data_IF_249536536477
#
_entry.id   IF_249536536477
#
_cell.length_a   1.000
_cell.length_b   1.000
_cell.length_c   1.000
_cell.angle_alpha   90.00
_cell.angle_beta   90.00
_cell.angle_gamma   90.00
#
_symmetry.space_group_name_H-M   'P 1'
#
loop_
_entity.id
_entity.type
_entity.pdbx_description
1 polymer ?
#
# COMPACT_ATOMS: atom_id res chain seq x y z
N UNK A 1 26.00 -13.98 -38.84
CA UNK A 1 27.02 -12.74 -39.05
C UNK A 1 26.73 -11.47 -39.48
N UNK A 2 25.51 -10.41 -38.79
CA UNK A 2 25.10 -9.41 -39.31
C UNK A 2 25.51 -8.61 -38.61
N UNK A 3 26.24 -7.27 -39.71
CA UNK A 3 26.74 -6.59 -39.00
C UNK A 3 26.00 -5.73 -38.45
N UNK A 4 26.80 -4.37 -37.36
CA UNK A 4 26.00 -3.63 -36.35
C UNK A 4 26.13 -2.14 -37.89
N UNK A 5 25.49 -1.32 -37.32
CA UNK A 5 25.64 0.03 -37.98
C UNK A 5 26.36 1.20 -37.25
N UNK A 6 27.30 1.70 -38.30
CA UNK A 6 27.83 2.69 -37.34
C UNK A 6 27.56 4.25 -36.91
N UNK A 7 28.00 4.52 -35.40
CA UNK A 7 27.70 6.11 -35.08
C UNK A 7 28.45 6.95 -35.88
N UNK A 8 27.99 7.88 -36.60
CA UNK A 8 28.58 9.20 -36.99
C UNK A 8 28.52 10.47 -35.23
N UNK A 9 30.04 10.90 -35.56
CA UNK A 9 29.89 12.09 -34.71
C UNK A 9 29.80 13.04 -34.99
N UNK A 10 28.82 14.51 -34.71
CA UNK A 10 28.64 15.76 -35.35
C UNK A 10 30.07 16.81 -35.24
N UNK A 11 30.66 17.42 -36.07
CA UNK A 11 31.96 18.40 -35.72
C UNK A 11 32.13 19.15 -34.99
N UNK A 12 33.31 19.00 -34.37
CA UNK A 12 33.24 20.32 -33.62
C UNK A 12 33.61 21.37 -33.90
N UNK A 13 32.75 22.20 -33.50
CA UNK A 13 32.84 23.61 -33.97
C UNK A 13 34.22 24.64 -34.12
N UNK A 14 35.19 25.42 -34.55
CA UNK A 14 36.33 25.49 -34.30
C UNK A 14 36.09 27.16 -33.92
N UNK A 15 36.24 27.24 -32.80
CA UNK A 15 35.99 28.82 -32.20
C UNK A 15 36.87 30.09 -32.91
N UNK A 16 37.59 29.84 -34.06
CA UNK A 16 38.20 30.41 -35.45
C UNK A 16 37.18 31.56 -36.20
N UNK A 17 36.26 31.39 -35.95
CA UNK A 17 35.21 32.15 -36.90
C UNK A 17 34.46 33.33 -36.24
N UNK A 18 34.35 33.69 -34.86
CA UNK A 18 33.87 35.06 -34.60
C UNK A 18 34.35 36.17 -34.42
N UNK A 19 33.88 37.17 -34.61
CA UNK A 19 34.81 38.53 -34.89
C UNK A 19 35.43 38.81 -33.45
N UNK A 20 36.48 39.57 -34.06
CA UNK A 20 37.05 40.46 -32.86
C UNK A 20 36.68 40.74 -31.71
N UNK A 21 35.42 41.96 -31.36
CA UNK A 21 35.10 42.24 -30.65
C UNK A 21 34.09 40.84 -29.64
N UNK A 22 33.62 40.08 -29.98
CA UNK A 22 33.34 38.99 -29.55
C UNK A 22 34.19 38.15 -28.89
N UNK A 23 35.22 37.88 -29.20
CA UNK A 23 36.02 37.07 -28.74
C UNK A 23 36.92 37.48 -27.11
N UNK A 24 37.02 39.36 -27.20
CA UNK A 24 37.56 39.71 -26.43
C UNK A 24 36.35 39.73 -25.07
N UNK A 25 35.82 40.18 -25.86
CA UNK A 25 34.10 39.93 -24.75
C UNK A 25 33.92 38.42 -23.95
N UNK A 26 34.25 37.19 -24.86
CA UNK A 26 34.14 35.83 -24.12
C UNK A 26 35.19 35.97 -23.59
N UNK A 27 36.68 35.93 -23.80
CA UNK A 27 37.65 36.13 -22.56
C UNK A 27 37.47 37.02 -21.40
N UNK A 28 37.42 38.38 -21.91
CA UNK A 28 37.22 38.75 -20.35
C UNK A 28 35.92 38.12 -18.99
N UNK A 29 34.99 37.78 -20.02
CA UNK A 29 33.64 36.89 -18.95
C UNK A 29 34.03 35.55 -18.64
N UNK A 30 35.08 34.99 -19.30
CA UNK A 30 35.88 33.90 -18.63
C UNK A 30 36.90 34.09 -17.84
N UNK A 31 37.56 35.11 -17.90
CA UNK A 31 38.79 35.76 -16.96
C UNK A 31 37.63 35.97 -15.37
N UNK A 32 37.12 36.72 -15.62
CA UNK A 32 36.04 37.60 -14.98
C UNK A 32 35.35 36.11 -13.58
N UNK A 33 34.59 35.35 -14.12
CA UNK A 33 34.44 33.91 -13.71
C UNK A 33 35.26 33.18 -13.14
N UNK A 34 36.74 32.66 -13.69
CA UNK A 34 37.58 32.22 -12.96
C UNK A 34 38.19 33.03 -12.15
N UNK A 35 38.01 34.61 -12.01
CA UNK A 35 38.46 35.23 -10.73
C UNK A 35 37.69 35.04 -9.88
N UNK A 36 36.56 35.06 -10.06
CA UNK A 36 35.09 35.47 -8.95
C UNK A 36 35.22 33.94 -8.30
N UNK A 37 35.43 32.40 -9.24
CA UNK A 37 35.36 31.34 -7.98
C UNK A 37 36.84 31.13 -7.52
N UNK A 38 38.05 31.97 -8.39
CA UNK A 38 39.13 31.51 -7.39
C UNK A 38 39.06 32.59 -5.98
N UNK A 39 38.59 33.75 -5.96
CA UNK A 39 38.41 34.88 -4.60
C UNK A 39 37.07 33.92 -3.99
N UNK A 40 36.59 33.32 -4.24
CA UNK A 40 35.23 32.28 -3.33
C UNK A 40 35.81 30.98 -2.72
N UNK A 41 36.55 30.91 -3.55
CA UNK A 41 37.59 29.21 -2.98
C UNK A 41 38.70 30.02 -1.49
N UNK A 42 39.00 31.42 -2.28
CA UNK A 42 39.89 31.96 -1.33
C UNK A 42 39.34 32.61 0.23
N UNK A 43 38.28 33.12 -0.40
CA UNK A 43 37.13 33.86 0.98
C UNK A 43 36.75 32.21 2.14
N UNK A 44 36.11 31.07 1.44
CA UNK A 44 36.06 30.01 1.72
C UNK A 44 36.62 29.09 2.65
N UNK A 45 38.15 29.56 2.21
CA UNK A 45 39.27 28.44 3.06
C UNK A 45 39.97 29.75 4.29
N UNK A 46 39.18 30.90 4.36
CA UNK A 46 39.48 31.68 5.72
C UNK A 46 38.06 31.93 6.49
N UNK A 47 37.01 31.11 6.23
CA UNK A 47 35.65 31.11 7.44
C UNK A 47 36.13 29.51 7.44
N UNK A 48 36.29 28.54 7.65
CA UNK A 48 36.39 27.20 7.37
C UNK A 48 37.50 26.72 8.58
N UNK A 49 37.97 27.68 9.78
CA UNK A 49 38.87 27.07 10.56
C UNK A 49 38.06 26.79 11.76
N UNK A 50 37.33 25.56 11.68
CA UNK A 50 36.43 24.64 13.51
C UNK A 50 37.43 24.87 14.10
N UNK A 51 37.36 25.91 15.16
CA UNK A 51 38.09 25.31 16.75
C UNK A 51 37.41 24.77 16.82
N UNK A 52 38.17 23.33 17.62
CA UNK A 52 37.51 22.31 18.92
C UNK A 52 36.94 23.32 19.58
N UNK A 53 35.82 23.06 20.05
CA UNK A 53 35.04 23.39 20.75
C UNK A 53 34.49 22.45 21.66
N UNK A 54 35.41 22.39 22.87
CA UNK A 54 35.45 20.79 23.91
C UNK A 54 33.91 21.29 24.83
N UNK A 55 33.03 20.76 23.71
CA UNK A 55 31.92 20.60 24.80
C UNK A 55 32.37 19.87 26.27
N UNK A 56 31.56 20.21 27.36
CA UNK A 56 31.50 19.88 28.61
C UNK A 56 31.29 18.21 28.04
N UNK A 57 31.75 17.23 29.28
CA UNK A 57 31.03 15.76 28.42
C UNK A 57 29.54 16.00 29.17
N UNK A 58 28.44 15.39 28.59
CA UNK A 58 27.31 15.60 29.27
C UNK A 58 27.67 14.51 30.03
N UNK A 59 27.20 15.16 31.23
CA UNK A 59 27.66 14.42 32.48
C UNK A 59 25.78 13.38 32.18
N UNK A 60 26.13 12.51 31.66
CA UNK A 60 24.64 11.39 31.54
C UNK A 60 24.26 11.24 33.37
N UNK A 61 23.74 12.39 34.27
CA UNK A 61 22.84 12.50 35.26
C UNK A 61 21.60 11.21 34.90
N UNK A 62 22.08 9.91 35.59
CA UNK A 62 20.96 8.91 36.00
C UNK A 62 19.61 9.01 35.98
N UNK A 63 18.99 9.37 35.07
CA UNK A 63 17.11 9.55 34.82
C UNK A 63 16.98 9.22 36.26
N UNK A 64 16.79 10.05 37.03
CA UNK A 64 15.93 10.88 38.07
C UNK A 64 15.21 9.36 38.66
N UNK A 65 15.01 8.91 39.93
CA UNK A 65 14.12 8.16 40.17
C UNK A 65 12.46 8.17 40.09
N UNK A 66 12.31 9.63 40.15
CA UNK A 66 10.84 9.83 39.23
C UNK A 66 10.42 10.01 37.95
N UNK A 67 11.43 9.74 36.93
CA UNK A 67 11.46 9.69 35.55
C UNK A 67 11.18 8.44 35.08
N UNK A 68 11.77 7.71 35.78
CA UNK A 68 12.32 6.10 35.67
C UNK A 68 10.94 5.46 36.29
N UNK A 69 10.67 5.91 37.80
CA UNK A 69 9.33 5.45 38.17
C UNK A 69 7.70 5.59 36.91
N UNK A 70 7.99 7.53 36.56
CA UNK A 70 7.03 7.47 35.81
C UNK A 70 7.01 6.96 34.27
N UNK A 71 7.98 6.56 33.73
CA UNK A 71 8.69 5.54 32.84
C UNK A 71 7.93 4.37 32.80
N UNK A 72 8.01 3.56 33.77
CA UNK A 72 7.95 2.28 34.34
C UNK A 72 6.15 2.30 34.48
N UNK A 73 5.75 3.24 35.62
CA UNK A 73 3.79 3.71 35.73
C UNK A 73 3.30 3.15 34.57
N UNK A 74 4.06 4.12 33.55
CA UNK A 74 3.04 4.41 32.34
C UNK A 74 3.32 3.33 31.37
N UNK A 75 4.20 2.70 31.56
CA UNK A 75 4.72 0.98 30.86
C UNK A 75 3.60 0.04 31.34
N UNK A 76 4.12 -0.04 32.84
CA UNK A 76 3.02 -1.14 33.14
C UNK A 76 1.73 -0.57 33.36
N UNK A 77 1.03 0.92 33.20
CA UNK A 77 -0.46 1.08 32.99
C UNK A 77 -0.56 0.99 31.42
N UNK A 78 -0.11 0.58 30.57
CA UNK A 78 -0.24 0.47 29.19
C UNK A 78 -0.47 -0.69 29.04
N UNK A 79 0.71 -1.67 29.53
CA UNK A 79 1.01 -3.41 29.39
C UNK A 79 -0.23 -3.82 30.40
N UNK A 80 -0.86 -2.66 31.17
CA UNK A 80 -2.56 -3.20 32.04
C UNK A 80 -3.51 -2.83 31.07
N UNK A 81 -3.48 -2.21 30.57
CA UNK A 81 -4.52 -1.48 29.50
C UNK A 81 -4.31 -2.33 28.10
N UNK A 82 -3.50 -2.69 27.38
CA UNK A 82 -3.35 -3.48 26.24
C UNK A 82 -3.67 -5.30 26.86
N UNK A 83 -3.53 -5.34 28.51
CA UNK A 83 -3.65 -6.49 28.93
C UNK A 83 -5.52 -7.02 28.86
N UNK A 84 -5.78 -5.54 29.22
CA UNK A 84 -7.11 -5.47 29.24
C UNK A 84 -8.42 -4.97 27.98
N UNK A 85 -7.54 -4.89 27.10
CA UNK A 85 -7.82 -4.96 25.49
C UNK A 85 -8.25 -6.23 24.98
N UNK A 86 -9.31 -6.77 24.93
CA UNK A 86 -9.66 -8.09 24.18
C UNK A 86 -10.02 -7.82 22.41
N UNK A 87 -9.12 -8.07 21.57
CA UNK A 87 -8.86 -7.57 20.65
C UNK A 87 -10.20 -9.05 19.41
N UNK A 88 -10.67 -9.87 20.28
CA UNK A 88 -11.86 -10.77 19.88
C UNK A 88 -12.37 -10.55 18.71
N UNK A 89 -13.08 -9.03 18.79
CA UNK A 89 -14.02 -8.62 17.71
C UNK A 89 -13.35 -7.80 16.71
N UNK A 90 -11.84 -8.35 16.20
CA UNK A 90 -10.97 -7.77 15.31
C UNK A 90 -10.26 -9.30 14.50
N UNK A 91 -10.94 -9.72 13.31
CA UNK A 91 -10.21 -10.60 12.53
C UNK A 91 -9.10 -10.39 11.54
N UNK A 92 -8.02 -10.17 11.67
CA UNK A 92 -7.00 -9.82 10.18
C UNK A 92 -6.47 -11.37 9.56
N UNK A 93 -6.25 -10.50 8.69
CA UNK A 93 -5.74 -11.33 7.48
C UNK A 93 -4.38 -10.82 6.98
N UNK A 94 -2.94 -11.28 7.34
CA UNK A 94 -2.18 -10.88 6.74
C UNK A 94 -1.98 -11.49 5.03
N UNK A 95 -1.95 -10.88 4.70
CA UNK A 95 -1.67 -11.26 3.10
C UNK A 95 -0.18 -11.22 2.59
N UNK A 96 0.54 -12.57 2.09
CA UNK A 96 1.94 -12.49 2.04
C UNK A 96 2.25 -13.57 0.38
N UNK A 97 3.95 -13.37 0.20
CA UNK A 97 4.46 -14.48 -0.37
C UNK A 97 4.60 -15.51 -0.14
N UNK A 98 5.15 -16.23 -0.62
CA UNK A 98 5.83 -17.62 -0.12
C UNK A 98 7.58 -17.23 -0.01
N UNK A 99 7.49 -16.10 -0.79
CA UNK A 99 9.07 -15.51 -0.50
C UNK A 99 9.21 -14.76 0.57
N UNK A 100 8.06 -13.53 1.12
CA UNK A 100 8.45 -13.09 1.41
C UNK A 100 7.95 -13.52 3.12
N UNK A 101 7.67 -14.15 3.31
CA UNK A 101 6.39 -14.78 4.79
C UNK A 101 7.64 -15.16 5.87
N UNK A 102 8.37 -15.95 5.53
CA UNK A 102 9.39 -15.92 6.74
C UNK A 102 10.00 -15.01 6.76
N UNK A 103 10.32 -13.87 6.18
CA UNK A 103 11.57 -12.39 6.31
C UNK A 103 10.76 -11.78 6.71
N UNK A 104 9.08 -11.52 6.43
CA UNK A 104 8.59 -10.11 6.62
C UNK A 104 7.37 -10.34 7.75
N UNK A 105 6.74 -11.26 8.35
CA UNK A 105 5.87 -11.65 8.55
C UNK A 105 6.53 -11.87 10.96
N UNK A 106 7.17 -12.52 11.00
CA UNK A 106 8.03 -12.28 12.37
C UNK A 106 7.77 -11.43 12.90
N UNK A 107 8.34 -10.01 12.33
CA UNK A 107 8.42 -8.82 13.04
C UNK A 107 6.89 -8.25 13.08
N UNK A 108 6.03 -8.72 12.75
CA UNK A 108 4.28 -8.42 13.02
C UNK A 108 3.85 -9.44 13.95
N UNK A 109 4.01 -10.25 14.06
CA UNK A 109 3.63 -11.36 15.07
C UNK A 109 4.61 -10.75 16.84
N UNK A 110 5.73 -10.53 16.33
CA UNK A 110 6.32 -9.88 17.69
C UNK A 110 5.91 -8.70 18.34
N UNK A 111 5.25 -7.53 17.38
CA UNK A 111 4.81 -6.55 17.47
C UNK A 111 2.86 -6.01 17.62
N UNK A 112 3.02 -5.71 16.66
CA UNK A 112 1.09 -5.34 16.25
C UNK A 112 0.74 -6.34 16.96
N UNK A 113 0.85 -7.66 15.94
CA UNK A 113 -0.02 -8.48 15.81
C UNK A 113 -0.12 -9.51 17.45
N UNK A 114 0.69 -9.58 18.11
CA UNK A 114 0.81 -9.81 19.51
C UNK A 114 -0.03 -10.28 20.46
N UNK A 115 -0.89 -9.27 20.22
CA UNK A 115 -2.51 -8.78 21.52
C UNK A 115 -3.22 -9.29 20.53
N UNK A 116 -3.31 -9.59 18.89
CA UNK A 116 -4.66 -10.09 18.25
C UNK A 116 -4.44 -11.66 18.07
N UNK A 117 -5.81 -11.86 18.57
CA UNK A 117 -5.67 -13.83 18.34
C UNK A 117 -6.34 -14.34 17.12
N UNK A 118 -6.86 -13.58 16.50
CA UNK A 118 -7.88 -13.77 15.26
C UNK A 118 -7.27 -13.32 14.02
N UNK A 119 -5.79 -13.65 13.56
CA UNK A 119 -5.29 -13.74 12.68
C UNK A 119 -4.61 -14.68 11.89
N UNK A 120 -4.70 -14.87 10.26
CA UNK A 120 -4.42 -15.24 9.20
C UNK A 120 -3.36 -14.93 8.76
N UNK A 121 -2.43 -16.17 8.14
CA UNK A 121 -1.64 -15.62 7.10
C UNK A 121 -1.84 -16.65 6.03
N UNK A 122 -2.43 -15.65 4.97
CA UNK A 122 -3.17 -16.02 3.29
C UNK A 122 -1.78 -16.07 2.12
N UNK A 123 -1.58 -16.66 1.36
CA UNK A 123 -0.67 -16.37 0.43
C UNK A 123 -0.67 -17.49 -0.92
N UNK A 124 -0.13 -17.93 -1.15
CA UNK A 124 0.08 -18.69 -2.60
C UNK A 124 0.27 -20.11 -2.34
N UNK A 125 0.78 -20.60 -1.20
CA UNK A 125 1.66 -21.66 -0.91
C UNK A 125 1.26 -22.41 0.69
N UNK A 126 0.59 -23.38 0.90
CA UNK A 126 0.05 -23.48 2.40
C UNK A 126 0.96 -23.96 2.69
N UNK A 127 1.17 -24.61 4.00
CA UNK A 127 1.98 -24.88 4.71
C UNK A 127 3.37 -25.18 5.06
N UNK A 128 3.64 -23.63 4.65
CA UNK A 128 4.71 -22.66 4.73
C UNK A 128 4.47 -22.47 6.17
N UNK A 129 5.81 -22.93 7.24
CA UNK A 129 5.74 -22.09 8.55
C UNK A 129 7.10 -21.48 8.44
N UNK A 130 6.67 -20.31 9.54
CA UNK A 130 7.46 -19.15 9.93
C UNK A 130 8.03 -19.39 11.21
N UNK A 131 8.60 -18.57 12.14
CA UNK A 131 8.71 -18.88 13.13
C UNK A 131 7.94 -18.60 14.53
N UNK A 132 7.61 -19.36 15.31
CA UNK A 132 6.37 -19.88 15.95
C UNK A 132 5.41 -21.06 15.45
N UNK A 133 5.17 -20.99 14.49
CA UNK A 133 4.48 -22.14 14.23
C UNK A 133 3.78 -22.17 13.65
N UNK A 134 2.77 -20.47 13.21
CA UNK A 134 1.63 -20.12 11.75
C UNK A 134 2.03 -20.64 10.77
N UNK A 135 1.08 -21.46 10.11
CA UNK A 135 0.90 -21.66 9.05
C UNK A 135 0.06 -20.71 8.04
N UNK A 136 0.82 -20.76 6.90
CA UNK A 136 0.02 -20.04 5.51
C UNK A 136 -0.91 -20.69 5.05
N UNK A 137 -1.67 -20.01 4.87
CA UNK A 137 -3.30 -21.01 4.08
C UNK A 137 -3.04 -20.24 2.64
N UNK A 138 -3.35 -21.23 1.75
CA UNK A 138 -3.13 -21.04 0.29
C UNK A 138 -4.84 -20.82 0.54
N UNK A 139 -5.00 -19.35 -0.39
CA UNK A 139 -6.14 -18.93 -0.78
C UNK A 139 -6.08 -18.99 -2.79
N UNK A 140 -4.75 -19.15 -3.28
CA UNK A 140 -4.60 -18.85 -4.71
C UNK A 140 -4.76 -20.09 -5.34
N UNK A 141 -4.46 -21.11 -5.13
CA UNK A 141 -4.51 -22.31 -6.02
C UNK A 141 -5.93 -23.15 -6.07
N UNK A 142 -6.48 -23.52 -6.85
CA UNK A 142 -7.83 -24.02 -7.04
C UNK A 142 -9.16 -23.18 -6.40
N UNK A 143 -8.91 -21.90 -6.19
CA UNK A 143 -9.51 -20.97 -5.98
C UNK A 143 -10.89 -20.69 -6.81
N UNK A 144 -10.13 -20.01 -8.06
CA UNK A 144 -11.27 -20.18 -9.40
C UNK A 144 -12.11 -20.88 -9.70
N UNK A 145 -11.58 -22.57 -9.59
CA UNK A 145 -12.04 -23.59 -10.33
C UNK A 145 -12.94 -24.08 -9.02
N UNK A 146 -12.80 -23.85 -7.60
CA UNK A 146 -13.65 -24.40 -6.74
C UNK A 146 -14.73 -22.94 -6.61
N UNK A 147 -14.70 -21.66 -6.98
CA UNK A 147 -15.84 -20.88 -7.05
C UNK A 147 -16.70 -21.36 -8.33
N UNK A 148 -16.35 -21.64 -9.77
CA UNK A 148 -16.80 -22.29 -10.60
C UNK A 148 -17.58 -23.52 -10.87
N UNK A 149 -17.12 -24.34 -9.73
CA UNK A 149 -17.79 -25.72 -9.31
C UNK A 149 -19.09 -24.95 -8.42
N UNK A 150 -19.03 -24.43 -7.83
CA UNK A 150 -20.44 -24.04 -6.96
C UNK A 150 -21.10 -23.18 -7.30
N UNK A 151 -20.82 -22.23 -8.21
CA UNK A 151 -21.63 -21.47 -9.53
C UNK A 151 -22.30 -22.52 -10.30
N UNK A 152 -21.73 -23.74 -10.56
CA UNK A 152 -22.81 -24.65 -11.62
C UNK A 152 -22.20 -23.49 -13.12
N UNK A 153 -22.43 -24.34 -14.40
CA UNK A 153 -22.53 -23.71 -15.79
C UNK A 153 -23.09 -22.80 -15.85
N UNK A 154 -25.04 -22.33 -15.38
CA UNK A 154 -25.42 -21.69 -15.70
C UNK A 154 -24.87 -20.24 -14.84
N UNK A 155 -24.09 -20.06 -13.77
CA UNK A 155 -23.75 -19.02 -12.89
C UNK A 155 -22.33 -18.92 -13.28
N UNK A 156 -22.11 -19.31 -13.78
CA UNK A 156 -20.74 -19.38 -14.56
C UNK A 156 -20.70 -18.13 -16.15
N UNK A 157 -21.34 -18.40 -16.69
CA UNK A 157 -21.94 -18.31 -17.96
C UNK A 157 -22.62 -16.32 -17.37
N UNK A 158 -23.42 -16.52 -16.19
CA UNK A 158 -23.87 -15.01 -15.42
C UNK A 158 -22.58 -14.08 -15.48
N UNK A 159 -21.64 -15.00 -14.13
CA UNK A 159 -21.01 -14.10 -13.96
C UNK A 159 -19.69 -13.49 -15.41
N UNK A 160 -19.75 -14.64 -16.23
CA UNK A 160 -18.88 -14.21 -17.87
C UNK A 160 -19.39 -13.15 -18.17
N UNK A 161 -20.92 -13.51 -17.96
CA UNK A 161 -21.88 -12.08 -19.01
C UNK A 161 -21.59 -10.73 -18.54
N UNK A 162 -20.99 -10.51 -17.23
CA UNK A 162 -21.29 -9.56 -16.88
C UNK A 162 -19.94 -8.56 -16.52
N UNK A 163 -18.58 -8.86 -17.42
CA UNK A 163 -17.64 -8.79 -17.55
C UNK A 163 -17.74 -8.17 -18.11
N UNK A 164 -16.94 -6.25 -17.82
CA UNK A 164 -16.73 -5.12 -18.40
C UNK A 164 -18.37 -4.34 -18.44
N UNK A 165 -19.46 -5.05 -18.10
CA UNK A 165 -20.66 -4.46 -17.92
C UNK A 165 -20.68 -2.81 -17.24
N UNK A 166 -19.63 -1.81 -17.57
CA UNK A 166 -20.14 -0.57 -17.06
C UNK A 166 -20.97 0.59 -18.14
N UNK A 167 -22.58 0.19 -17.95
CA UNK A 167 -23.39 1.35 -18.27
C UNK A 167 -23.26 2.14 -17.38
N UNK A 168 -22.38 3.19 -17.52
CA UNK A 168 -22.01 4.78 -16.61
C UNK A 168 -23.37 5.34 -16.47
N UNK A 169 -24.28 4.94 -15.21
CA UNK A 169 -25.71 5.68 -15.21
C UNK A 169 -25.26 6.70 -14.17
N UNK A 170 -24.48 7.57 -14.77
CA UNK A 170 -23.84 9.09 -13.82
C UNK A 170 -25.10 9.91 -13.46
N UNK A 171 -26.00 9.48 -13.35
CA UNK A 171 -27.29 10.31 -12.67
C UNK A 171 -27.80 10.54 -11.97
N UNK A 172 -27.11 9.70 -11.00
CA UNK A 172 -27.35 10.11 -9.23
C UNK A 172 -25.88 9.66 -8.70
N UNK A 173 -25.01 10.67 -7.86
CA UNK A 173 -24.40 10.96 -6.88
C UNK A 173 -24.16 12.28 -6.99
N UNK A 174 -23.87 13.37 -5.99
CA UNK A 174 -23.62 14.67 -6.04
C UNK A 174 -22.28 14.13 -5.21
N UNK A 175 -21.33 14.20 -5.91
CA UNK A 175 -19.78 14.23 -5.70
C UNK A 175 -19.39 16.07 -5.58
N UNK A 176 -19.30 16.42 -4.16
CA UNK A 176 -18.01 17.27 -3.91
C UNK A 176 -17.03 17.11 -4.13
N UNK A 177 -16.52 17.52 -5.28
CA UNK A 177 -15.20 18.16 -5.84
C UNK A 177 -13.86 17.68 -3.98
N UNK A 178 -13.54 16.31 -4.14
CA UNK A 178 -12.44 16.47 -3.52
C UNK A 178 -11.00 17.44 -3.01
N UNK A 179 -11.23 18.58 -3.10
CA UNK A 179 -10.22 20.00 -2.70
C UNK A 179 -9.50 19.07 -1.45
N UNK A 180 -8.79 17.81 -1.52
CA UNK A 180 -7.97 17.74 -0.83
C UNK A 180 -6.57 18.06 -1.33
N UNK A 181 -5.87 19.02 -1.23
CA UNK A 181 -4.04 18.86 -1.52
C UNK A 181 -3.37 18.02 -0.77
N UNK A 182 -3.44 16.89 -1.68
CA UNK A 182 -2.12 15.67 -0.91
C UNK A 182 -0.87 16.29 -2.02
N UNK A 183 -0.31 16.59 -0.65
CA UNK A 183 1.42 17.25 -1.03
C UNK A 183 1.79 15.93 -1.89
N UNK A 184 2.48 16.40 -2.42
CA UNK A 184 3.33 15.65 -3.05
C UNK A 184 4.83 15.45 -2.84
N UNK A 185 4.65 14.52 -2.36
CA UNK A 185 6.64 14.01 -1.90
C UNK A 185 6.92 13.65 -3.24
N UNK A 186 8.37 14.45 -3.64
CA UNK A 186 8.83 14.49 -4.63
C UNK A 186 10.20 13.07 -4.81
N UNK A 187 9.64 12.32 -4.26
CA UNK A 187 10.56 10.72 -3.86
C UNK A 187 9.85 9.39 -4.13
N UNK A 188 8.42 9.36 -4.52
CA UNK A 188 8.03 8.52 -4.80
C UNK A 188 7.50 7.87 -6.41
N UNK A 189 7.57 6.61 -6.89
CA UNK A 189 7.47 6.38 -8.35
C UNK A 189 5.96 6.77 -8.34
N UNK A 190 5.67 7.24 -9.43
CA UNK A 190 3.90 7.42 -9.87
C UNK A 190 3.40 6.16 -10.26
N UNK A 191 2.24 5.59 -10.32
CA UNK A 191 1.50 4.54 -10.29
C UNK A 191 2.12 4.45 -12.17
N UNK A 192 2.28 5.26 -12.72
CA UNK A 192 2.77 5.00 -14.27
C UNK A 192 4.36 4.57 -14.63
N UNK A 193 4.56 5.22 -13.73
CA UNK A 193 6.47 4.40 -13.40
C UNK A 193 6.38 3.20 -12.83
N UNK A 194 5.56 2.99 -11.93
CA UNK A 194 5.50 1.84 -11.40
C UNK A 194 4.84 0.60 -12.57
N UNK A 195 3.89 0.55 -13.93
CA UNK A 195 3.37 0.33 -15.44
C UNK A 195 4.59 0.07 -16.02
N UNK A 196 5.92 0.99 -16.56
CA UNK A 196 6.54 1.48 -16.90
C UNK A 196 7.80 0.33 -16.41
N UNK A 197 7.85 0.41 -15.60
CA UNK A 197 8.85 -0.61 -14.79
C UNK A 197 8.58 -2.26 -15.04
N UNK A 198 7.53 -2.50 -15.34
CA UNK A 198 7.26 -4.13 -15.78
C UNK A 198 6.98 -4.96 -14.47
N UNK A 199 6.59 -4.47 -12.86
CA UNK A 199 6.40 -4.99 -11.52
C UNK A 199 4.78 -5.50 -12.43
N UNK A 200 3.92 -5.60 -13.05
CA UNK A 200 2.87 -6.18 -12.93
C UNK A 200 2.91 -7.29 -13.96
N UNK A 201 4.09 -7.25 -14.85
CA UNK A 201 4.61 -8.81 -15.15
C UNK A 201 5.33 -10.38 -14.62
N UNK A 202 5.12 -9.65 -13.09
CA UNK A 202 6.10 -10.53 -12.58
C UNK A 202 4.72 -12.04 -11.83
N UNK A 203 4.92 -12.69 -12.32
CA UNK A 203 4.25 -14.03 -12.11
C UNK A 203 3.90 -13.60 -10.17
N UNK A 204 4.41 -12.98 -9.32
CA UNK A 204 3.94 -13.28 -8.02
C UNK A 204 2.82 -11.95 -7.64
N UNK A 205 3.01 -10.79 -8.60
CA UNK A 205 2.01 -10.09 -9.00
C UNK A 205 0.73 -10.34 -9.20
N UNK A 206 0.53 -11.51 -10.54
CA UNK A 206 -0.64 -11.94 -11.46
C UNK A 206 -1.39 -12.60 -9.69
N UNK A 207 -0.40 -13.77 -9.38
CA UNK A 207 -1.20 -14.45 -7.95
C UNK A 207 -1.61 -13.67 -7.11
N UNK A 208 -0.90 -12.54 -6.90
CA UNK A 208 -1.58 -11.50 -5.31
C UNK A 208 -2.91 -11.37 -5.65
N UNK A 209 -3.03 -10.82 -6.88
CA UNK A 209 -4.33 -10.15 -7.31
C UNK A 209 -5.51 -11.38 -6.91
N UNK A 210 -5.26 -12.65 -7.13
CA UNK A 210 -5.87 -13.76 -6.72
C UNK A 210 -6.32 -14.29 -5.52
N UNK A 211 -5.63 -13.31 -4.35
CA UNK A 211 -5.51 -14.01 -2.98
C UNK A 211 -6.14 -13.38 -2.01
N UNK A 212 -7.37 -12.06 -2.45
CA UNK A 212 -7.96 -11.40 -1.51
C UNK A 212 -9.69 -11.79 -1.24
N UNK A 213 -10.20 -11.87 -2.33
CA UNK A 213 -11.78 -12.64 -2.36
C UNK A 213 -11.28 -14.03 -1.80
N UNK A 214 -10.80 -14.98 -2.17
CA UNK A 214 -10.53 -16.02 -1.32
C UNK A 214 -10.39 -15.57 -0.21
N UNK A 215 -9.34 -15.09 0.42
CA UNK A 215 -8.86 -14.78 1.41
C UNK A 215 -9.65 -14.24 2.46
N UNK A 216 -10.87 -13.25 2.11
CA UNK A 216 -12.05 -12.68 2.84
C UNK A 216 -12.96 -13.58 3.77
N UNK A 217 -12.77 -14.71 2.25
CA UNK A 217 -14.18 -15.92 2.71
C UNK A 217 -13.68 -16.80 3.65
N UNK A 218 -12.07 -17.32 3.46
CA UNK A 218 -11.20 -17.51 4.83
C UNK A 218 -11.39 -17.14 5.79
N UNK A 219 -10.97 -15.96 5.98
CA UNK A 219 -10.86 -15.17 7.19
C UNK A 219 -12.17 -14.98 8.01
N UNK A 220 -13.77 -14.94 7.18
CA UNK A 220 -14.35 -15.45 8.02
C UNK A 220 -15.20 -16.62 8.48
N UNK A 221 -14.50 -17.68 7.24
CA UNK A 221 -15.09 -18.86 7.49
C UNK A 221 -14.15 -19.20 8.75
N UNK A 222 -12.97 -18.70 8.93
CA UNK A 222 -11.96 -19.50 10.76
C UNK A 222 -12.50 -18.03 11.50
N UNK A 223 -12.97 -17.34 11.88
CA UNK A 223 -13.45 -16.49 12.58
C UNK A 223 -14.80 -15.70 12.58
N UNK A 224 -16.00 -16.62 12.06
CA UNK A 224 -17.54 -16.15 12.06
C UNK A 224 -18.27 -15.12 13.12
N UNK A 225 -17.55 -14.90 14.58
CA UNK A 225 -18.24 -14.06 15.45
C UNK A 225 -17.52 -12.86 15.08
N UNK A 226 -16.60 -12.54 14.74
CA UNK A 226 -15.87 -11.27 14.73
C UNK A 226 -16.30 -10.09 14.18
N UNK A 227 -16.79 -9.46 14.84
CA UNK A 227 -16.81 -7.69 14.16
C UNK A 227 -16.63 -6.74 13.23
N UNK A 228 -15.63 -7.11 12.95
CA UNK A 228 -14.50 -6.41 11.89
C UNK A 228 -13.69 -7.12 11.20
N UNK A 229 -13.30 -7.04 10.02
CA UNK A 229 -12.44 -8.12 9.48
C UNK A 229 -11.33 -7.23 8.71
N UNK A 230 -10.01 -7.05 8.74
CA UNK A 230 -9.44 -6.18 7.86
C UNK A 230 -8.01 -7.49 7.16
N UNK A 231 -7.73 -6.88 6.35
CA UNK A 231 -7.02 -7.42 5.32
C UNK A 231 -5.72 -6.59 5.08
N UNK A 232 -4.50 -6.86 5.41
CA UNK A 232 -3.70 -6.05 5.26
C UNK A 232 -2.42 -6.85 4.58
N UNK A 233 -0.87 -6.34 3.74
CA UNK A 233 -0.04 -6.37 3.28
C UNK A 233 1.30 -6.48 4.15
N UNK A 234 1.93 -7.51 3.88
CA UNK A 234 2.90 -8.53 4.83
C UNK A 234 4.02 -7.16 5.29
N UNK A 235 3.89 -5.80 4.57
CA UNK A 235 4.90 -4.64 4.58
C UNK A 235 3.74 -3.45 5.72
N UNK A 236 2.52 -3.78 5.73
CA UNK A 236 2.06 -2.86 6.65
C UNK A 236 2.04 -3.26 8.00
N UNK A 237 1.97 -1.91 9.13
CA UNK A 237 1.84 -1.36 10.36
C UNK A 237 0.06 -1.54 10.72
N UNK A 238 -0.02 -1.95 11.67
CA UNK A 238 -1.52 -1.72 12.40
C UNK A 238 -1.25 -0.96 13.69
N UNK A 239 -1.99 0.43 14.20
CA UNK A 239 -1.96 0.75 15.97
C UNK A 239 -3.03 0.03 15.81
N UNK A 240 -3.02 -1.26 16.48
CA UNK A 240 -4.38 -1.63 16.96
C UNK A 240 -5.63 -0.92 17.53
N UNK A 241 -4.67 -0.63 18.75
CA UNK A 241 -5.24 0.10 20.14
C UNK A 241 -6.60 1.10 19.05
N UNK A 242 -5.52 2.05 18.03
CA UNK A 242 -6.29 2.97 17.69
C UNK A 242 -7.40 2.65 16.53
N UNK A 243 -7.33 1.77 16.26
CA UNK A 243 -8.44 0.73 15.45
C UNK A 243 -9.19 0.32 16.13
N UNK A 244 -9.38 0.09 17.40
CA UNK A 244 -9.98 -0.34 17.75
C UNK A 244 -11.00 0.22 18.42
N UNK A 245 -10.54 1.40 19.19
CA UNK A 245 -10.78 2.40 19.60
C UNK A 245 -11.91 3.50 18.72
N UNK A 246 -11.07 3.42 17.30
CA UNK A 246 -12.30 3.81 16.15
C UNK A 246 -13.75 3.33 15.95
N UNK A 247 -13.25 2.21 15.84
CA UNK A 247 -14.40 1.03 15.62
C UNK A 247 -15.81 1.09 16.78
N UNK A 248 -15.39 1.88 17.73
CA UNK A 248 -16.24 2.16 18.61
C UNK A 248 -17.83 2.27 18.44
N UNK A 249 -17.36 3.32 17.64
CA UNK A 249 -18.56 4.37 17.27
C UNK A 249 -19.50 3.49 16.28
N UNK A 250 -19.23 2.22 15.70
CA UNK A 250 -19.83 1.86 14.47
C UNK A 250 -20.35 0.67 15.01
N UNK A 251 -22.07 0.49 14.58
CA UNK A 251 -22.46 -0.75 14.75
C UNK A 251 -21.99 -2.15 13.97
N UNK A 252 -20.91 -2.99 14.09
CA UNK A 252 -20.92 -3.81 13.32
C UNK A 252 -22.18 -4.68 12.14
N UNK A 253 -22.86 -4.71 12.53
CA UNK A 253 -24.33 -5.47 12.04
C UNK A 253 -24.55 -4.49 10.34
N UNK A 254 -24.35 -3.16 10.28
CA UNK A 254 -24.29 -2.50 9.64
C UNK A 254 -22.92 -2.32 8.25
N UNK A 255 -23.18 -2.34 7.05
CA UNK A 255 -22.53 -2.57 5.88
C UNK A 255 -21.49 -1.75 5.83
N UNK A 256 -20.59 -1.78 6.26
CA UNK A 256 -19.18 -0.28 6.07
C UNK A 256 -18.21 -1.11 5.31
N UNK A 257 -17.62 -0.30 4.06
CA UNK A 257 -16.36 -0.90 3.88
C UNK A 257 -15.54 0.53 3.48
N UNK A 258 -14.18 0.32 4.32
CA UNK A 258 -13.52 1.32 4.95
C UNK A 258 -11.88 1.46 4.80
N UNK A 259 -11.24 2.22 3.81
CA UNK A 259 -9.78 2.29 3.81
C UNK A 259 -9.40 3.46 3.43
N UNK A 260 -8.14 3.56 3.04
CA UNK A 260 -7.75 5.06 1.84
C UNK A 260 -8.51 4.69 0.84
N UNK A 261 -9.30 5.84 -0.02
CA UNK A 261 -9.72 5.42 -1.12
C UNK A 261 -8.37 5.94 -2.51
N UNK A 262 -8.42 4.88 -3.08
CA UNK A 262 -7.74 4.60 -4.69
C UNK A 262 -8.75 4.94 -5.75
N UNK A 263 -8.10 5.09 -7.10
CA UNK A 263 -8.33 5.06 -8.18
C UNK A 263 -7.63 4.03 -9.09
N UNK A 264 -8.27 3.45 -10.02
CA UNK A 264 -7.72 2.20 -11.04
C UNK A 264 -8.52 2.39 -12.35
N UNK A 265 -7.92 2.10 -12.80
CA UNK A 265 -8.07 1.75 -14.23
C UNK A 265 -7.39 0.29 -15.10
N UNK A 266 -7.94 -0.29 -16.15
CA UNK A 266 -7.79 -1.35 -16.53
C UNK A 266 -8.93 -2.33 -15.89
N UNK A 267 -9.58 -2.46 -15.00
CA UNK A 267 -10.69 -3.61 -14.69
C UNK A 267 -11.79 -2.77 -15.32
N UNK A 268 -12.69 -3.56 -14.80
CA UNK A 268 -14.17 -3.46 -14.80
C UNK A 268 -14.57 -2.31 -16.13
N UNK A 269 -13.77 -2.45 -18.03
CA UNK A 269 -14.22 -1.21 -18.77
C UNK A 269 -13.52 0.18 -18.31
N UNK A 270 -12.70 0.48 -16.73
CA UNK A 270 -12.75 1.59 -16.92
C UNK A 270 -11.53 2.15 -17.55
N UNK A 271 -11.47 2.97 -18.33
CA UNK A 271 -10.31 3.29 -19.43
C UNK A 271 -8.96 4.34 -18.87
N UNK A 272 -10.10 5.06 -18.07
CA UNK A 272 -8.98 5.87 -17.75
C UNK A 272 -9.54 6.51 -16.06
N UNK A 273 -8.90 6.41 -15.34
CA UNK A 273 -7.84 6.86 -14.23
C UNK A 273 -9.24 7.85 -13.56
N UNK A 274 -10.10 7.27 -12.93
CA UNK A 274 -10.65 7.99 -11.67
C UNK A 274 -12.39 7.89 -12.34
N UNK A 275 -12.62 7.52 -13.12
CA UNK A 275 -13.94 6.76 -13.70
C UNK A 275 -14.45 5.54 -13.09
N UNK A 276 -13.87 5.00 -12.52
CA UNK A 276 -14.23 4.15 -11.87
C UNK A 276 -14.74 4.40 -10.21
N UNK A 277 -15.66 3.48 -9.46
CA UNK A 277 -15.67 3.80 -8.42
C UNK A 277 -14.65 3.85 -7.36
N UNK A 278 -14.49 4.78 -6.30
CA UNK A 278 -13.44 4.45 -5.10
C UNK A 278 -12.92 3.45 -4.25
N UNK A 279 -11.80 2.77 -4.48
CA UNK A 279 -11.70 1.78 -4.34
C UNK A 279 -10.55 1.64 -2.51
N UNK A 280 -10.58 0.45 -1.52
CA UNK A 280 -9.88 0.55 -0.38
C UNK A 280 -8.47 0.08 -1.25
N UNK A 281 -7.56 1.23 -1.11
CA UNK A 281 -6.07 0.29 -1.18
C UNK A 281 -5.27 -0.52 -0.27
N UNK A 282 -4.85 -1.85 -0.80
CA UNK A 282 -4.91 -2.85 -0.54
C UNK A 282 -3.82 -2.67 1.01
N UNK A 283 -2.41 -2.39 0.17
CA UNK A 283 -1.30 -2.24 1.57
C UNK A 283 -1.90 -1.01 2.53
N UNK A 284 -2.65 0.00 2.52
CA UNK A 284 -3.29 0.55 3.64
C UNK A 284 -3.59 -0.05 4.83
N UNK A 285 -4.67 -1.36 4.34
CA UNK A 285 -5.91 -2.08 4.72
C UNK A 285 -7.01 -1.79 3.89
N UNK A 286 -7.67 -2.90 3.71
CA UNK A 286 -9.29 -3.12 3.46
C UNK A 286 -9.89 -3.67 4.76
N UNK A 287 -10.95 -2.83 5.49
CA UNK A 287 -11.49 -2.84 6.56
C UNK A 287 -12.98 -3.35 6.12
N UNK A 288 -13.42 -4.41 6.51
CA UNK A 288 -14.72 -4.56 6.30
C UNK A 288 -15.65 -5.16 7.52
N UNK A 289 -16.88 -4.13 8.09
CA UNK A 289 -17.37 -5.18 9.27
C UNK A 289 -18.47 -6.17 9.23
N UNK A 290 -18.91 -6.99 10.30
CA UNK A 290 -19.62 -8.03 9.67
C UNK A 290 -20.46 -8.02 8.81
N UNK A 291 -21.51 -7.24 8.87
CA UNK A 291 -22.73 -6.90 7.49
C UNK A 291 -22.39 -6.87 6.42
N UNK A 292 -20.64 -6.02 5.88
CA UNK A 292 -20.60 -6.03 5.00
C UNK A 292 -19.83 -7.41 4.42
N UNK A 293 -18.95 -7.97 5.21
CA UNK A 293 -18.46 -9.57 4.66
C UNK A 293 -19.36 -10.30 4.39
N UNK A 294 -20.63 -10.48 5.22
CA UNK A 294 -21.60 -11.28 4.89
C UNK A 294 -22.56 -11.21 3.85
N UNK A 295 -22.52 -9.60 3.59
CA UNK A 295 -22.88 -9.46 1.80
C UNK A 295 -22.13 -9.55 0.85
N UNK A 296 -20.86 -9.55 0.72
CA UNK A 296 -19.42 -10.25 -0.11
C UNK A 296 -19.68 -11.52 -0.64
N UNK A 297 -19.75 -12.29 0.78
CA UNK A 297 -19.81 -13.41 0.84
C UNK A 297 -21.28 -14.58 0.01
N UNK A 298 -22.42 -13.13 -0.20
CA UNK A 298 -22.98 -13.88 -1.09
C UNK A 298 -22.91 -14.22 -2.45
N UNK A 299 -21.98 -13.22 -2.95
CA UNK A 299 -21.81 -13.10 -4.30
C UNK A 299 -20.17 -13.29 -4.95
N UNK A 300 -19.37 -13.87 -3.56
CA UNK A 300 -18.09 -13.77 -3.92
C UNK A 300 -17.33 -14.51 -4.97
N UNK A 301 -18.36 -15.91 -5.23
CA UNK A 301 -18.06 -16.95 -6.25
C UNK A 301 -18.28 -15.99 -7.46
N UNK A 302 -19.54 -15.78 -7.30
CA UNK A 302 -19.85 -14.41 -8.79
C UNK A 302 -18.42 -13.42 -9.57
N UNK A 303 -18.78 -12.97 -8.19
CA UNK A 303 -16.87 -11.77 -8.09
C UNK A 303 -15.76 -12.68 -8.66
N UNK A 304 -15.45 -14.19 -8.38
CA UNK A 304 -14.27 -14.51 -8.27
C UNK A 304 -13.77 -14.98 -9.67
N UNK A 305 -15.35 -15.17 -10.49
CA UNK A 305 -15.12 -15.56 -11.80
C UNK A 305 -15.54 -14.02 -13.08
N UNK A 306 -16.04 -13.46 -12.27
CA UNK A 306 -16.48 -11.81 -13.17
C UNK A 306 -15.09 -11.02 -12.71
N UNK A 307 -14.38 -11.01 -12.14
CA UNK A 307 -13.55 -10.14 -11.77
C UNK A 307 -11.90 -11.41 -12.69
N UNK A 308 -11.90 -11.97 -12.51
CA UNK A 308 -11.19 -13.11 -12.99
C UNK A 308 -9.50 -12.77 -13.59
N UNK A 309 -9.81 -11.72 -14.50
CA UNK A 309 -8.86 -10.98 -15.67
C UNK A 309 -8.48 -9.71 -15.15
N UNK A 310 -9.10 -9.21 -13.77
CA UNK A 310 -8.68 -7.62 -13.52
C UNK A 310 -7.00 -8.44 -12.65
N UNK A 311 -6.02 -7.40 -12.68
CA UNK A 311 -4.54 -7.39 -12.10
C UNK A 311 -4.57 -7.22 -10.49
N UNK A 312 -5.28 -6.37 -10.40
CA UNK A 312 -5.61 -5.89 -9.01
C UNK A 312 -6.53 -6.81 -7.64
N UNK A 313 -5.91 -7.09 -7.23
CA UNK A 313 -6.76 -7.90 -5.61
C UNK A 313 -7.85 -6.81 -5.05
N UNK A 314 -7.27 -5.70 -4.74
CA UNK A 314 -7.92 -4.56 -4.18
C UNK A 314 -8.98 -4.00 -5.10
N UNK A 315 -8.95 -3.61 -6.56
CA UNK A 315 -9.69 -3.05 -7.13
C UNK A 315 -11.01 -4.63 -7.58
N UNK A 316 -10.47 -5.72 -7.43
CA UNK A 316 -11.73 -6.80 -7.59
C UNK A 316 -12.53 -7.07 -5.99
N UNK A 317 -11.97 -6.64 -5.39
CA UNK A 317 -13.07 -6.38 -3.67
C UNK A 317 -13.54 -5.42 -3.92
N UNK A 318 -13.38 -4.08 -4.35
CA UNK A 318 -14.07 -3.14 -4.60
C UNK A 318 -14.88 -3.02 -5.46
N UNK A 319 -14.83 -3.42 -7.01
CA UNK A 319 -15.87 -3.79 -6.80
C UNK A 319 -17.09 -5.14 -7.02
N UNK A 320 -16.03 -5.72 -6.34
CA UNK A 320 -17.63 -7.04 -5.17
C UNK A 320 -18.17 -6.18 -4.51
N UNK A 321 -17.48 -5.77 -3.64
CA UNK A 321 -18.31 -4.82 -2.77
C UNK A 321 -19.52 -3.34 -3.49
N UNK A 322 -19.25 -2.96 -4.40
CA UNK A 322 -19.95 -2.48 -5.32
C UNK A 322 -21.23 -3.08 -5.48
N UNK A 323 -20.94 -4.04 -6.40
CA UNK A 323 -22.13 -5.10 -6.78
C UNK A 323 -22.31 -5.72 -5.95
N UNK A 324 -22.04 -5.82 -4.51
CA UNK A 324 -23.26 -6.16 -3.43
C UNK A 324 -23.86 -4.90 -2.78
N UNK A 325 -23.81 -3.50 -3.21
CA UNK A 325 -24.47 -2.24 -2.96
C UNK A 325 -23.87 -1.72 -1.72
N UNK A 326 -22.57 -1.71 -1.74
CA UNK A 326 -21.32 -1.38 -0.64
C UNK A 326 -20.14 -0.32 -1.59
N UNK A 327 -20.66 0.88 -1.13
CA UNK A 327 -19.65 2.02 -1.51
C UNK A 327 -18.30 2.17 -0.22
N UNK A 328 -17.45 2.53 -0.65
CA UNK A 328 -16.11 2.74 0.20
C UNK A 328 -16.60 4.01 1.08
N UNK A 329 -16.44 3.87 2.17
CA UNK A 329 -16.24 5.01 3.00
C UNK A 329 -14.50 5.28 3.38
N UNK A 330 -13.98 6.67 2.61
CA UNK A 330 -12.74 6.81 3.46
C UNK A 330 -12.72 7.23 4.23
N UNK A 331 -11.60 6.96 4.87
CA UNK A 331 -11.34 6.84 6.29
C UNK A 331 -9.70 6.91 6.56
N UNK A 332 -9.88 8.54 6.95
CA UNK A 332 -8.32 8.95 7.73
C UNK A 332 -7.59 7.90 8.49
N UNK A 333 -5.82 8.05 8.29
CA UNK A 333 -5.72 6.81 9.36
C UNK A 333 -5.31 5.95 8.82
N UNK A 334 -5.57 5.72 7.65
CA UNK A 334 -5.04 4.50 6.47
C UNK A 334 -4.31 4.99 5.67
N UNK A 335 -2.92 4.95 5.84
CA UNK A 335 -2.00 5.80 5.43
C UNK A 335 -1.05 4.71 3.65
N UNK A 336 -0.81 4.90 3.18
CA UNK A 336 -0.11 4.52 2.22
C UNK A 336 0.44 5.72 0.38
N UNK A 337 0.82 4.97 0.02
CA UNK A 337 1.31 5.80 -0.91
C UNK A 337 0.50 5.62 -2.15
N UNK A 338 0.34 7.05 -2.42
CA UNK A 338 -0.95 7.47 -3.05
C UNK A 338 -0.86 7.07 -4.57
#
# INVERSE_FOLDING_TARGET
MEGLPSHRRPPAHKLSTLPRRRRICLIITTGLLILAVLLSYILGLTVFNPQPTTTPPITHQPASNTSRLFSNFTMEHKAHLLANMDFNNLAIALKSGSETFPKRTPAQFETFLKAVHNVLVIGEKGGVSDVHGRRMFDVYHGALDAAKARLGPKGVRFAESRMGKLKLDLSDQGSTPMQGQVGRDQGGKSAADTVQAGWFNNEGWVSDAHKNLPGFALLYKEFPEAEWFLMIDDDSYVFVENLHKYLKQFNPDKKYYMGQANKFQGCDDVAVMGMGPPIAQGGTGILMSRGAIKALLKIVDQCTVQYQECWAGDVRVGLCLRDAGIHLKHTPGFNGWP
#
